data_IF_116306223811
#
_entry.id   IF_116306223811
#
_cell.length_a   1.000
_cell.length_b   1.000
_cell.length_c   1.000
_cell.angle_alpha   90.00
_cell.angle_beta   90.00
_cell.angle_gamma   90.00
#
_symmetry.space_group_name_H-M   'P 1'
#
loop_
_entity.id
_entity.type
_entity.pdbx_description
1 polymer ?
#
# COMPACT_ATOMS: atom_id res chain seq x y z
N UNK A 1 1.39 3.02 -13.32
CA UNK A 1 2.73 3.74 -13.57
C UNK A 1 3.96 3.62 -12.40
N UNK A 2 4.89 3.32 -13.78
CA UNK A 2 6.15 3.71 -12.90
C UNK A 2 7.00 5.07 -13.53
N UNK A 3 8.15 5.66 -13.03
CA UNK A 3 8.36 6.99 -13.10
C UNK A 3 9.95 6.79 -12.83
N UNK A 4 10.73 7.53 -13.30
CA UNK A 4 12.14 7.99 -13.00
C UNK A 4 12.88 9.03 -13.55
N UNK A 5 13.60 9.82 -12.63
CA UNK A 5 13.97 11.12 -12.75
C UNK A 5 15.37 10.98 -13.10
N UNK A 6 15.86 11.02 -13.95
CA UNK A 6 17.25 11.61 -14.95
C UNK A 6 17.66 13.51 -15.17
N UNK A 7 18.27 13.43 -14.02
CA UNK A 7 18.92 15.35 -14.43
C UNK A 7 17.15 15.64 -14.13
N UNK A 8 16.86 16.70 -15.30
CA UNK A 8 15.83 17.32 -15.16
C UNK A 8 14.57 16.34 -15.99
N UNK A 9 14.97 15.02 -16.44
CA UNK A 9 14.05 14.35 -17.29
C UNK A 9 13.21 13.70 -16.84
N UNK A 10 12.03 13.36 -16.76
CA UNK A 10 11.25 12.21 -16.41
C UNK A 10 11.18 11.08 -17.05
N UNK A 11 10.77 9.97 -16.83
CA UNK A 11 10.90 8.70 -17.77
C UNK A 11 9.67 8.00 -17.42
N UNK A 12 8.80 7.83 -18.07
CA UNK A 12 7.33 7.33 -17.54
C UNK A 12 7.20 5.77 -17.93
N UNK A 13 7.27 4.59 -17.58
CA UNK A 13 6.96 3.16 -18.26
C UNK A 13 5.26 3.01 -17.57
N UNK A 14 4.70 2.35 -18.40
CA UNK A 14 3.07 2.15 -17.95
C UNK A 14 3.13 0.30 -17.90
N UNK A 15 3.18 -0.61 -16.72
CA UNK A 15 3.02 -1.54 -16.14
C UNK A 15 1.62 -2.15 -16.59
N UNK A 16 1.48 -3.10 -17.44
CA UNK A 16 0.47 -3.56 -17.40
C UNK A 16 0.32 -4.15 -16.03
N UNK A 17 -1.66 -4.14 -15.84
CA UNK A 17 -1.97 -4.51 -14.07
C UNK A 17 -2.79 -5.40 -14.92
N UNK A 18 -2.44 -7.34 -14.97
CA UNK A 18 -3.62 -8.32 -15.15
C UNK A 18 -4.19 -8.76 -13.65
N UNK A 19 -4.13 -8.18 -12.67
CA UNK A 19 -5.20 -8.47 -11.78
C UNK A 19 -6.21 -7.64 -11.50
N UNK A 20 -7.12 -8.49 -10.99
CA UNK A 20 -8.76 -7.90 -10.70
C UNK A 20 -8.22 -7.75 -8.75
N UNK A 21 -8.07 -6.67 -8.92
CA UNK A 21 -8.00 -6.49 -7.70
C UNK A 21 -8.66 -4.85 -7.16
N UNK A 22 -9.35 -5.20 -5.61
CA UNK A 22 -9.94 -4.34 -5.12
C UNK A 22 -8.64 -3.51 -3.61
N UNK A 23 -9.10 -2.07 -3.69
CA UNK A 23 -8.04 -1.52 -2.56
C UNK A 23 -9.07 -0.83 -1.43
N UNK A 24 -8.80 -1.64 -0.26
CA UNK A 24 -9.71 -0.93 0.97
C UNK A 24 -8.77 -0.11 1.48
N UNK A 25 -8.79 1.21 1.48
CA UNK A 25 -8.19 2.34 2.40
C UNK A 25 -8.90 2.05 4.01
N UNK A 26 -8.02 1.92 5.07
CA UNK A 26 -8.22 2.64 5.99
C UNK A 26 -7.47 3.92 6.95
N UNK A 27 -8.94 4.60 6.93
CA UNK A 27 -8.52 5.87 7.23
C UNK A 27 -8.52 6.29 8.74
N UNK A 28 -7.89 6.49 9.40
CA UNK A 28 -7.69 6.88 10.76
C UNK A 28 -8.38 8.46 11.16
N UNK A 29 -8.52 8.74 12.15
CA UNK A 29 -9.45 9.94 12.71
C UNK A 29 -8.46 10.65 12.86
N UNK A 30 -6.94 10.58 12.58
CA UNK A 30 -5.76 11.88 13.26
C UNK A 30 -5.13 11.83 11.49
N UNK A 31 -4.29 12.94 11.64
CA UNK A 31 -2.97 13.27 10.66
C UNK A 31 -2.18 13.12 11.16
N UNK A 32 -1.00 12.32 10.09
CA UNK A 32 0.58 12.94 9.93
C UNK A 32 0.73 13.88 8.74
N UNK A 33 1.60 14.41 9.79
CA UNK A 33 2.58 15.71 8.26
C UNK A 33 3.49 14.77 7.59
N UNK A 34 3.45 14.93 6.66
CA UNK A 34 4.38 14.58 5.37
C UNK A 34 6.05 14.51 6.05
N UNK A 35 6.10 16.10 6.70
CA UNK A 35 7.58 16.29 7.89
C UNK A 35 7.78 14.81 8.43
N UNK A 36 7.06 14.95 9.79
CA UNK A 36 7.38 14.24 10.32
C UNK A 36 7.69 12.29 9.96
N UNK A 37 6.55 11.78 9.16
CA UNK A 37 7.21 11.01 8.33
C UNK A 37 8.12 10.61 8.09
N UNK A 38 8.98 11.78 7.41
CA UNK A 38 10.19 11.76 6.87
C UNK A 38 11.09 11.95 7.61
N UNK A 39 10.94 12.50 8.58
CA UNK A 39 12.22 12.60 9.85
C UNK A 39 12.30 11.22 10.41
N UNK A 40 11.16 10.22 10.61
CA UNK A 40 11.38 8.97 11.47
C UNK A 40 12.22 8.18 9.87
N UNK A 41 12.40 8.29 9.16
CA UNK A 41 13.43 7.55 8.15
C UNK A 41 14.69 7.76 8.32
N UNK A 42 16.11 6.85 8.70
CA UNK A 42 16.93 6.54 8.61
C UNK A 42 17.56 7.44 7.32
N UNK A 43 18.72 7.95 7.89
CA UNK A 43 19.86 8.59 6.76
C UNK A 43 20.28 7.60 5.58
N UNK A 44 20.58 6.72 6.30
CA UNK A 44 21.13 5.77 5.32
C UNK A 44 20.37 3.91 5.92
N UNK A 45 20.39 3.48 4.35
CA UNK A 45 19.66 2.13 4.20
C UNK A 45 20.95 1.06 4.60
N UNK A 46 21.05 0.20 5.43
CA UNK A 46 21.97 -1.09 5.04
C UNK A 46 21.80 -1.44 3.58
N UNK A 47 22.96 -2.13 2.86
CA UNK A 47 23.44 -2.25 1.94
C UNK A 47 22.54 -3.68 1.41
N UNK A 48 22.17 -4.66 2.36
CA UNK A 48 21.28 -6.33 2.80
C UNK A 48 19.75 -5.74 2.59
N UNK A 49 19.28 -4.35 3.21
CA UNK A 49 17.96 -3.70 3.00
C UNK A 49 18.06 -3.24 1.66
N UNK A 50 19.08 -2.70 1.36
CA UNK A 50 18.78 -2.11 -0.45
C UNK A 50 18.54 -3.10 -1.48
N UNK A 51 19.57 -4.65 -1.12
CA UNK A 51 18.69 -5.70 -2.15
C UNK A 51 17.65 -6.32 -1.70
N UNK A 52 17.33 -6.21 -0.12
CA UNK A 52 15.87 -6.85 0.16
C UNK A 52 14.89 -6.17 -0.86
N UNK A 53 15.17 -5.05 -0.61
CA UNK A 53 13.92 -3.73 -1.13
C UNK A 53 13.81 -4.19 -2.90
N UNK A 54 14.83 -4.22 -3.29
CA UNK A 54 14.89 -3.83 -4.66
C UNK A 54 14.78 -5.11 -5.31
N UNK A 55 14.67 -6.62 -4.85
CA UNK A 55 13.61 -7.83 -5.21
C UNK A 55 12.57 -7.46 -4.93
N UNK A 56 11.99 -6.81 -3.64
CA UNK A 56 10.56 -6.55 -3.65
C UNK A 56 9.99 -5.76 -4.91
N UNK A 57 10.36 -5.09 -4.72
CA UNK A 57 10.05 -4.35 -6.15
C UNK A 57 9.85 -4.99 -7.35
N UNK A 58 10.81 -5.71 -7.49
CA UNK A 58 10.90 -6.78 -9.13
C UNK A 58 9.83 -7.69 -8.87
N UNK A 59 9.65 -8.31 -7.61
CA UNK A 59 8.67 -9.12 -7.57
C UNK A 59 7.10 -8.77 -7.37
N UNK A 60 6.80 -7.74 -7.19
CA UNK A 60 5.65 -6.96 -7.17
C UNK A 60 5.37 -6.64 -8.47
N UNK A 61 6.21 -6.28 -9.29
CA UNK A 61 6.13 -5.66 -10.64
C UNK A 61 5.75 -6.86 -11.55
N UNK A 62 6.46 -7.84 -10.88
CA UNK A 62 5.85 -9.43 -11.64
C UNK A 62 4.36 -10.17 -11.57
N UNK A 63 4.28 -9.99 -10.24
CA UNK A 63 2.93 -10.13 -10.11
C UNK A 63 1.56 -9.53 -10.56
N UNK A 64 1.74 -8.13 -10.70
CA UNK A 64 1.27 -7.27 -11.07
C UNK A 64 1.38 -7.30 -13.10
N UNK A 65 2.34 -7.71 -13.45
CA UNK A 65 2.32 -7.98 -14.87
C UNK A 65 2.06 -9.11 -15.49
N UNK A 66 1.84 -10.33 -14.68
CA UNK A 66 1.58 -11.29 -14.72
C UNK A 66 0.16 -11.88 -14.74
N UNK A 67 -0.55 -11.17 -13.51
CA UNK A 67 -1.51 -11.66 -12.67
C UNK A 67 -1.42 -12.66 -11.92
N UNK A 68 -0.34 -13.02 -11.41
CA UNK A 68 0.03 -13.59 -10.02
C UNK A 68 -0.49 -12.90 -8.82
N UNK A 69 -1.24 -13.46 -7.99
CA UNK A 69 -1.68 -12.81 -6.75
C UNK A 69 -0.54 -13.12 -6.05
N UNK A 70 -0.26 -14.40 -6.01
CA UNK A 70 0.94 -15.26 -4.93
C UNK A 70 1.87 -14.68 -4.65
N UNK A 71 2.45 -13.31 -5.30
CA UNK A 71 3.58 -12.77 -4.97
C UNK A 71 3.56 -11.45 -4.73
N UNK A 72 2.18 -10.85 -4.25
CA UNK A 72 1.78 -10.20 -3.91
C UNK A 72 2.42 -9.65 -2.55
N UNK A 73 1.74 -10.58 -1.94
CA UNK A 73 2.11 -10.64 -0.52
C UNK A 73 3.73 -10.15 -0.07
N UNK A 74 4.35 -11.10 -0.85
CA UNK A 74 6.07 -11.07 -0.97
C UNK A 74 6.62 -9.60 -1.37
N UNK A 75 5.97 -9.27 -2.84
CA UNK A 75 6.15 -8.06 -2.97
C UNK A 75 6.33 -6.38 -2.08
N UNK A 76 4.89 -6.66 -1.18
CA UNK A 76 4.79 -5.61 -0.31
C UNK A 76 5.65 -5.57 0.61
N UNK A 77 6.45 -6.69 0.96
CA UNK A 77 7.37 -6.23 2.09
C UNK A 77 8.56 -5.08 2.05
N UNK A 78 8.78 -4.27 2.87
CA UNK A 78 9.36 -3.33 2.82
C UNK A 78 10.45 -3.19 4.17
N UNK A 79 11.35 -2.32 3.51
CA UNK A 79 12.71 -2.44 4.82
C UNK A 79 12.69 -0.78 4.69
N UNK A 80 12.39 -0.16 3.95
CA UNK A 80 12.77 1.69 3.37
C UNK A 80 11.84 2.31 4.41
N UNK A 81 10.34 2.33 4.62
CA UNK A 81 9.43 3.12 4.80
C UNK A 81 8.52 2.63 5.91
N UNK A 82 7.85 1.30 5.74
CA UNK A 82 7.11 0.98 6.55
C UNK A 82 7.66 0.71 8.49
N UNK A 83 8.81 -0.08 8.59
CA UNK A 83 9.47 -0.58 9.73
C UNK A 83 9.60 0.98 10.76
N UNK A 84 9.82 2.39 9.58
CA UNK A 84 10.01 3.52 10.90
C UNK A 84 8.37 4.03 11.10
N UNK A 85 7.89 4.42 9.71
CA UNK A 85 6.61 5.13 9.33
C UNK A 85 5.36 4.37 10.21
N UNK A 86 5.56 3.12 10.30
CA UNK A 86 4.63 1.96 10.95
C UNK A 86 4.31 2.70 12.43
N UNK A 87 5.47 2.87 13.20
CA UNK A 87 5.72 3.28 14.66
C UNK A 87 4.44 4.46 15.15
N UNK A 88 4.69 5.34 14.04
CA UNK A 88 4.04 6.21 13.71
C UNK A 88 2.40 6.60 14.06
N UNK A 89 1.92 5.37 13.61
CA UNK A 89 0.29 4.61 13.56
C UNK A 89 -0.01 3.55 14.28
N UNK A 90 -0.92 4.21 15.60
CA UNK A 90 -1.54 3.45 16.87
C UNK A 90 -2.11 2.00 16.07
N UNK A 91 -1.61 0.70 16.44
CA UNK A 91 -2.21 -0.37 16.02
C UNK A 91 -1.70 -1.08 14.64
N UNK A 92 -0.76 -0.31 14.02
CA UNK A 92 -0.30 -0.34 12.96
C UNK A 92 0.17 -2.25 12.19
N UNK A 93 0.52 -3.14 13.30
CA UNK A 93 1.17 -3.56 13.27
C UNK A 93 0.22 -5.02 13.31
N UNK A 94 -0.85 -4.52 14.08
CA UNK A 94 -2.13 -5.19 14.58
C UNK A 94 -3.06 -5.21 13.92
N UNK A 95 -3.05 -4.51 12.92
CA UNK A 95 -3.89 -4.66 11.96
C UNK A 95 -3.68 -5.08 10.59
N UNK A 96 -2.38 -4.68 10.17
CA UNK A 96 -1.80 -5.72 8.91
C UNK A 96 -1.40 -7.21 9.25
N UNK A 97 -1.46 -7.50 10.68
CA UNK A 97 -1.51 -8.91 10.84
C UNK A 97 -2.93 -9.80 10.63
N UNK A 98 -4.18 -9.08 11.39
CA UNK A 98 -5.27 -9.16 11.58
C UNK A 98 -6.05 -9.31 9.89
N UNK A 99 -5.82 -8.29 9.17
CA UNK A 99 -6.32 -8.13 7.70
C UNK A 99 -5.22 -9.25 6.81
N UNK A 100 -4.20 -9.57 7.00
CA UNK A 100 -3.60 -10.40 6.38
C UNK A 100 -4.25 -11.77 6.62
N UNK A 101 -4.58 -12.02 7.73
CA UNK A 101 -5.19 -13.49 7.91
C UNK A 101 -6.52 -13.64 7.94
N UNK A 102 -7.34 -12.52 7.64
CA UNK A 102 -8.87 -12.81 6.44
C UNK A 102 -8.59 -13.02 5.43
N UNK A 103 -7.28 -13.08 4.81
CA UNK A 103 -7.20 -13.68 3.17
C UNK A 103 -6.93 -12.57 2.13
N UNK A 104 -6.19 -11.01 2.77
CA UNK A 104 -6.18 -9.97 2.06
C UNK A 104 -4.94 -10.35 1.25
N UNK A 105 -4.38 -10.00 -0.14
CA UNK A 105 -3.50 -10.34 -0.82
C UNK A 105 -2.23 -9.34 -0.57
N UNK A 106 -2.19 -8.58 0.69
CA UNK A 106 -1.24 -7.87 1.24
C UNK A 106 -1.81 -6.42 1.79
N UNK A 107 -1.14 -5.32 2.67
CA UNK A 107 -1.58 -4.51 3.44
C UNK A 107 0.12 -3.69 3.30
N UNK A 108 -0.39 -1.96 2.66
CA UNK A 108 1.01 -1.20 3.01
C UNK A 108 0.07 0.19 3.77
N UNK A 109 1.56 0.71 4.02
CA UNK A 109 1.42 2.18 3.86
C UNK A 109 1.07 3.12 2.99
N UNK A 110 0.01 3.82 2.63
CA UNK A 110 -0.42 4.76 1.52
C UNK A 110 -0.23 6.01 1.76
N UNK A 111 1.14 6.20 0.85
CA UNK A 111 2.11 7.18 0.83
C UNK A 111 2.94 7.43 1.82
N UNK A 112 2.75 8.59 2.82
CA UNK A 112 3.75 8.94 3.99
C UNK A 112 2.65 8.23 5.20
N UNK A 113 1.14 7.83 4.79
CA UNK A 113 0.57 7.25 5.64
C UNK A 113 -0.35 8.53 6.32
N UNK A 114 -1.17 8.59 7.33
CA UNK A 114 -1.85 7.89 8.16
C UNK A 114 -2.33 6.39 7.67
N UNK A 115 -3.05 6.52 6.60
CA UNK A 115 -4.20 5.64 5.68
C UNK A 115 -3.09 4.21 5.56
N UNK A 116 -3.61 3.25 6.46
CA UNK A 116 -3.45 1.88 5.20
C UNK A 116 -4.44 1.20 4.44
N UNK A 117 -3.39 0.76 3.23
CA UNK A 117 -4.23 0.53 2.15
C UNK A 117 -4.40 -0.76 2.40
N UNK A 118 -4.90 -2.08 1.87
CA UNK A 118 -5.14 -3.33 1.86
C UNK A 118 -5.51 -3.77 0.79
N UNK A 119 -5.32 -4.63 -0.17
CA UNK A 119 -5.30 -5.03 -1.18
C UNK A 119 -6.05 -6.86 -1.04
N UNK A 120 -6.96 -6.63 -1.51
CA UNK A 120 -8.26 -7.75 -2.09
C UNK A 120 -8.03 -8.35 -3.58
N UNK A 121 -8.83 -9.76 -3.41
CA UNK A 121 -8.77 -10.17 -5.08
C UNK A 121 -9.75 -10.25 -5.62
N UNK A 122 -10.64 -9.50 -6.61
CA UNK A 122 -11.45 -9.25 -7.62
C UNK A 122 -12.76 -8.36 -6.58
N UNK A 123 -13.56 -8.30 -6.93
CA UNK A 123 -14.71 -8.24 -5.39
C UNK A 123 -14.91 -8.73 -4.18
N UNK A 124 -13.90 -9.04 -3.72
CA UNK A 124 -14.07 -10.24 -2.17
C UNK A 124 -15.11 -9.16 -1.45
N UNK A 125 -16.35 -9.25 -1.11
CA UNK A 125 -17.15 -8.33 -0.38
C UNK A 125 -17.46 -9.49 0.81
N UNK A 126 -16.89 -10.68 1.07
CA UNK A 126 -16.60 -11.09 2.64
C UNK A 126 -15.63 -10.49 3.18
N UNK A 127 -14.13 -10.09 2.85
CA UNK A 127 -12.78 -9.63 2.76
C UNK A 127 -13.10 -8.01 3.49
N UNK A 128 -14.17 -7.48 2.99
CA UNK A 128 -14.53 -6.13 2.61
C UNK A 128 -15.33 -5.99 4.05
N UNK A 129 -16.28 -6.68 4.49
CA UNK A 129 -16.71 -7.08 5.59
C UNK A 129 -16.28 -7.19 7.04
N UNK A 130 -15.25 -8.47 6.61
CA UNK A 130 -14.46 -8.77 7.44
C UNK A 130 -13.57 -7.54 8.03
N UNK A 131 -12.95 -6.76 7.03
CA UNK A 131 -12.50 -5.63 7.68
C UNK A 131 -12.83 -4.58 8.36
N UNK A 132 -13.62 -4.06 7.49
CA UNK A 132 -15.36 -3.15 8.33
C UNK A 132 -15.65 -3.05 9.76
N UNK A 133 -15.79 -5.07 10.09
CA UNK A 133 -15.84 -5.12 10.98
C UNK A 133 -15.08 -5.04 11.85
N UNK A 134 -14.19 -5.74 11.90
CA UNK A 134 -12.77 -5.74 12.74
C UNK A 134 -12.26 -3.94 13.02
N UNK A 135 -12.30 -3.36 11.94
CA UNK A 135 -11.78 -2.03 12.31
C UNK A 135 -13.16 -0.75 13.04
N UNK A 136 -14.15 -0.99 12.60
CA UNK A 136 -15.46 -0.31 13.51
C UNK A 136 -15.18 -0.78 15.17
N UNK A 137 -15.05 -2.21 15.22
CA UNK A 137 -14.53 -2.73 16.44
C UNK A 137 -13.59 -2.07 17.58
N UNK A 138 -12.42 -2.35 16.75
CA UNK A 138 -10.77 -2.17 17.57
C UNK A 138 -10.21 -0.97 17.17
N UNK A 139 -10.85 0.08 16.15
CA UNK A 139 -10.21 1.13 16.30
C UNK A 139 -11.25 2.45 15.69
N UNK A 140 -12.09 2.71 16.21
CA UNK A 140 -13.34 3.36 16.52
C UNK A 140 -12.56 4.79 16.07
N UNK A 141 -13.46 5.29 15.25
CA UNK A 141 -13.42 6.68 14.56
C UNK A 141 -12.54 6.46 12.88
N UNK A 142 -12.06 4.87 12.77
CA UNK A 142 -11.26 5.15 11.51
C UNK A 142 -12.48 4.66 10.69
N UNK A 143 -12.37 4.77 9.33
CA UNK A 143 -13.04 4.83 8.23
C UNK A 143 -12.91 3.86 7.29
N UNK A 144 -13.04 3.38 6.57
CA UNK A 144 -13.42 2.44 5.48
C UNK A 144 -13.79 2.79 3.93
N UNK A 145 -12.74 2.93 2.89
CA UNK A 145 -13.55 3.11 1.52
C UNK A 145 -13.03 2.29 1.07
N UNK A 146 -13.74 1.43 -0.21
CA UNK A 146 -13.42 0.59 -0.77
C UNK A 146 -13.24 1.05 -2.75
N UNK A 147 -11.87 1.44 -3.48
CA UNK A 147 -11.66 1.59 -4.61
C UNK A 147 -11.69 0.44 -5.27
N UNK A 148 -11.71 0.64 -7.02
CA UNK A 148 -11.20 -0.27 -7.60
C UNK A 148 -9.95 0.37 -8.69
N UNK A 149 -9.19 -0.22 -8.66
CA UNK A 149 -7.91 0.45 -9.32
C UNK A 149 -8.41 1.51 -10.44
N UNK A 150 -8.16 2.76 -10.55
CA UNK A 150 -8.47 3.82 -11.43
C UNK A 150 -6.98 3.61 -12.56
N UNK A 151 -7.73 3.31 -13.64
CA UNK A 151 -7.01 3.39 -15.06
C UNK A 151 -6.89 4.33 -15.38
N UNK A 152 -7.67 5.40 -15.78
CA UNK A 152 -7.38 6.81 -16.82
C UNK A 152 -7.25 7.59 -15.97
N UNK A 153 -6.59 7.74 -14.72
CA UNK A 153 -6.11 8.64 -13.90
C UNK A 153 -6.71 9.83 -14.18
N UNK A 154 -5.92 11.18 -13.77
CA UNK A 154 -6.68 12.77 -13.72
C UNK A 154 -7.36 13.07 -15.14
N UNK A 155 -8.55 13.52 -15.07
CA UNK A 155 -9.50 13.83 -16.24
C UNK A 155 -9.87 15.27 -16.03
N UNK A 156 -9.52 15.99 -16.70
CA UNK A 156 -9.96 17.47 -16.62
C UNK A 156 -11.63 17.39 -17.43
N UNK A 157 -12.53 17.50 -16.91
CA UNK A 157 -14.06 17.86 -17.17
C UNK A 157 -13.64 19.53 -17.31
N UNK A 158 -13.90 19.99 -18.79
CA UNK A 158 -13.88 21.13 -19.12
C UNK A 158 -15.72 20.81 -19.13
N UNK A 159 -16.57 21.97 -18.34
CA UNK A 159 -17.89 22.16 -18.25
C UNK A 159 -18.13 23.54 -19.25
#
# INVERSE_FOLDING_TARGET
>A
MVSVMEGDNIHIGKLPIKNQLNFIALVPNFELSTSKAREVLPKEIGYKDGIYNVSRVSILLTALATGDNSLIKLGLQDKFHQPYRGKLIPGFDDIISAINKKGALGSYLSGAGPTIMCIGEGEDTQLIKDIEDFIKSKYPGWEVFVHKLDETGAQSYIG
#
